data_IF_127568789127
#
_entry.id   IF_127568789127
#
_cell.length_a   1.000
_cell.length_b   1.000
_cell.length_c   1.000
_cell.angle_alpha   90.00
_cell.angle_beta   90.00
_cell.angle_gamma   90.00
#
_symmetry.space_group_name_H-M   'P 1'
#
loop_
_entity.id
_entity.type
_entity.pdbx_description
1 polymer ?
#
# COMPACT_ATOMS: atom_id res chain seq x y z
N UNK A 1 18.36 14.39 12.93
CA UNK A 1 16.85 14.97 13.85
C UNK A 1 16.03 15.45 12.66
N UNK A 2 14.38 14.82 13.13
CA UNK A 2 13.66 15.11 12.03
C UNK A 2 12.37 15.88 12.58
N UNK A 3 12.51 17.44 12.62
CA UNK A 3 10.98 18.15 12.53
C UNK A 3 9.65 17.62 12.14
N UNK A 4 8.83 17.43 13.13
CA UNK A 4 7.85 16.99 12.73
C UNK A 4 6.50 18.09 13.06
N UNK A 5 5.30 18.17 12.45
CA UNK A 5 4.62 19.31 12.18
C UNK A 5 3.12 18.78 12.43
N UNK A 6 2.66 19.12 13.15
CA UNK A 6 0.65 19.12 13.32
C UNK A 6 0.15 20.06 12.03
N UNK A 7 -0.80 19.15 11.58
CA UNK A 7 -1.35 20.38 10.26
C UNK A 7 -2.79 20.18 10.80
N UNK A 8 -3.86 21.60 9.66
CA UNK A 8 -5.37 21.52 10.41
C UNK A 8 -5.70 20.20 9.88
N UNK A 9 -5.35 19.14 9.42
CA UNK A 9 -6.28 17.63 9.57
C UNK A 9 -5.08 16.62 10.03
N UNK A 10 -5.99 16.08 11.19
CA UNK A 10 -4.57 15.22 11.89
C UNK A 10 -4.44 14.16 11.09
N UNK A 11 -5.12 13.69 10.19
CA UNK A 11 -4.74 12.79 9.44
C UNK A 11 -3.70 12.69 8.53
N UNK A 12 -2.91 13.78 8.28
CA UNK A 12 -1.80 13.75 7.48
C UNK A 12 -0.56 14.34 8.97
N UNK A 13 0.73 13.85 8.76
CA UNK A 13 1.89 14.26 9.33
C UNK A 13 2.81 14.97 8.61
N UNK A 14 2.93 16.40 8.39
CA UNK A 14 4.35 16.69 8.01
C UNK A 14 5.52 16.61 9.25
N UNK A 15 6.52 16.44 7.94
CA UNK A 15 7.92 16.44 8.52
C UNK A 15 9.33 16.87 7.87
N UNK A 16 9.99 17.52 8.46
CA UNK A 16 11.50 17.53 7.63
C UNK A 16 12.92 17.49 8.40
N UNK A 17 13.88 17.12 7.53
CA UNK A 17 14.85 17.16 8.05
C UNK A 17 15.56 18.12 8.41
N UNK A 18 16.42 17.96 9.57
CA UNK A 18 16.88 19.26 10.11
C UNK A 18 18.33 19.78 9.21
N UNK A 19 18.92 19.11 8.26
CA UNK A 19 19.78 19.77 7.08
C UNK A 19 19.82 18.92 6.44
N UNK A 20 20.78 19.04 5.29
CA UNK A 20 20.63 18.08 3.64
C UNK A 20 21.22 16.78 4.47
N UNK A 21 21.90 16.50 5.30
CA UNK A 21 22.23 14.79 5.68
C UNK A 21 20.88 13.77 6.25
N UNK A 22 20.03 14.67 6.94
CA UNK A 22 19.06 14.03 7.37
C UNK A 22 18.03 13.86 6.36
N UNK A 23 18.27 15.18 4.94
CA UNK A 23 17.36 14.80 4.05
C UNK A 23 17.57 13.86 3.14
N UNK A 24 18.77 13.52 3.22
CA UNK A 24 19.50 12.06 2.08
C UNK A 24 18.42 10.70 3.36
N UNK A 25 18.40 10.92 4.49
CA UNK A 25 18.21 9.60 5.22
C UNK A 25 16.37 9.71 5.01
N UNK A 26 15.99 10.37 4.95
CA UNK A 26 14.69 10.88 5.10
C UNK A 26 14.08 10.34 3.26
N UNK A 27 14.97 10.92 1.90
CA UNK A 27 14.92 10.11 1.64
C UNK A 27 15.13 8.31 1.04
N UNK A 28 15.97 8.05 2.08
CA UNK A 28 16.40 6.53 1.79
C UNK A 28 15.39 5.62 2.29
N UNK A 29 14.87 6.22 3.73
CA UNK A 29 13.86 5.49 4.40
C UNK A 29 12.11 5.92 4.36
N UNK A 30 11.74 6.75 3.18
CA UNK A 30 10.49 7.28 2.83
C UNK A 30 9.34 6.19 2.50
N UNK A 31 8.22 6.29 2.74
CA UNK A 31 7.07 5.41 2.27
C UNK A 31 6.53 5.68 0.79
N UNK A 32 6.01 4.83 0.28
CA UNK A 32 5.37 5.01 -0.80
C UNK A 32 4.16 6.29 -0.77
N UNK A 33 3.12 6.08 0.40
CA UNK A 33 2.46 7.36 0.25
C UNK A 33 2.96 8.65 1.13
N UNK A 34 4.33 8.73 1.00
CA UNK A 34 5.06 9.75 1.44
C UNK A 34 4.84 10.81 -0.11
N UNK A 35 4.33 12.53 -0.05
CA UNK A 35 4.23 13.00 -0.63
C UNK A 35 5.32 14.25 -0.32
N UNK A 36 6.72 14.40 -1.33
CA UNK A 36 7.89 15.26 -1.13
C UNK A 36 8.02 16.85 -1.70
N UNK A 37 8.07 17.61 -1.09
CA UNK A 37 7.83 19.46 -1.58
C UNK A 37 9.35 19.59 -1.42
N UNK A 38 9.46 20.47 -2.52
CA UNK A 38 10.65 21.81 -2.77
C UNK A 38 10.53 23.25 -3.14
N UNK A 39 11.11 23.36 -2.99
CA UNK A 39 10.85 25.01 -4.12
C UNK A 39 11.36 24.69 -5.51
N UNK A 40 10.78 25.31 -6.36
CA UNK A 40 11.13 25.05 -7.60
C UNK A 40 12.47 25.93 -7.69
N UNK A 41 13.75 25.33 -8.51
CA UNK A 41 14.90 25.83 -8.88
C UNK A 41 15.72 26.51 -7.50
N UNK A 42 15.11 26.46 -6.17
CA UNK A 42 16.22 27.19 -5.45
C UNK A 42 16.03 26.37 -4.24
N UNK A 43 17.58 26.56 -3.65
CA UNK A 43 17.98 25.38 -2.73
C UNK A 43 16.80 25.58 -1.43
N UNK A 44 16.52 24.91 -1.09
CA UNK A 44 15.29 24.52 0.40
C UNK A 44 15.09 23.65 1.18
N UNK A 45 15.14 23.65 2.04
CA UNK A 45 15.06 22.15 2.74
C UNK A 45 13.35 21.48 2.39
N UNK A 46 13.91 19.20 2.32
CA UNK A 46 12.47 18.92 1.53
C UNK A 46 11.92 18.58 2.84
N UNK A 47 10.87 18.98 2.49
CA UNK A 47 9.48 18.86 3.31
C UNK A 47 8.71 17.60 2.53
N UNK A 48 8.09 16.88 3.49
CA UNK A 48 7.63 15.95 3.37
C UNK A 48 5.91 15.49 4.31
N UNK A 49 4.97 15.53 3.25
CA UNK A 49 3.87 15.25 3.62
C UNK A 49 3.57 13.77 3.97
N UNK A 50 3.25 13.27 4.89
CA UNK A 50 2.87 11.46 5.11
C UNK A 50 1.46 11.30 4.83
N UNK A 51 1.08 10.94 4.05
CA UNK A 51 -0.73 10.73 3.56
C UNK A 51 -0.85 9.43 4.47
N UNK A 52 -2.43 9.76 5.27
CA UNK A 52 -2.98 8.94 5.25
C UNK A 52 -3.10 7.58 4.76
N UNK A 53 -3.03 6.04 5.28
CA UNK A 53 -3.17 4.89 4.57
C UNK A 53 -4.37 5.11 4.25
N UNK A 54 -4.69 4.54 2.92
CA UNK A 54 -6.01 3.99 2.51
C UNK A 54 -7.15 3.11 3.06
N UNK A 55 -7.99 3.49 3.65
CA UNK A 55 -9.19 2.73 4.51
C UNK A 55 -9.10 1.38 3.96
N UNK A 56 -9.08 1.46 2.96
CA UNK A 56 -9.41 0.11 1.71
C UNK A 56 -7.76 -0.34 1.39
N UNK A 57 -7.34 -1.36 1.24
CA UNK A 57 -5.91 -1.85 -0.05
C UNK A 57 -6.31 -1.63 -1.07
N UNK A 58 -5.45 -0.50 -1.98
CA UNK A 58 -5.23 0.05 -2.97
C UNK A 58 -5.29 -1.38 -3.97
N UNK A 59 -5.56 -1.58 -4.84
CA UNK A 59 -5.60 -2.61 -6.10
C UNK A 59 -3.77 -2.86 -6.48
N UNK A 60 -3.26 -3.94 -6.60
CA UNK A 60 -1.45 -4.00 -6.84
C UNK A 60 -1.49 -3.01 -7.76
N UNK A 61 -1.98 -2.55 -8.65
CA UNK A 61 -1.70 -1.46 -10.02
C UNK A 61 -2.22 -0.08 -9.65
N UNK A 62 -2.30 0.05 -8.63
CA UNK A 62 -2.57 1.52 -8.03
C UNK A 62 -2.19 1.76 -6.28
N UNK A 63 -0.96 0.93 -6.29
CA UNK A 63 -0.17 1.78 -5.52
C UNK A 63 0.26 2.77 -4.40
N UNK A 64 0.24 3.61 -5.80
CA UNK A 64 0.39 5.86 -5.37
C UNK A 64 -1.05 6.18 -5.47
N UNK A 65 -0.72 7.02 -4.02
CA UNK A 65 -2.01 7.59 -3.46
C UNK A 65 -2.51 8.50 -4.30
N UNK A 66 -3.67 9.35 -4.68
CA UNK A 66 -3.72 10.11 -5.88
C UNK A 66 -3.86 11.39 -4.83
N UNK A 67 -2.32 12.72 -5.29
CA UNK A 67 -2.10 13.51 -5.07
C UNK A 67 -3.24 14.66 -5.08
N UNK A 68 -4.47 14.11 -6.24
CA UNK A 68 -5.27 15.10 -5.87
C UNK A 68 -6.43 15.33 -4.59
N UNK A 69 -6.44 14.16 -3.74
CA UNK A 69 -7.42 14.02 -2.70
C UNK A 69 -6.69 14.53 -1.26
N UNK A 70 -5.43 15.42 -1.70
CA UNK A 70 -4.85 16.38 -0.77
C UNK A 70 -5.87 17.72 -0.30
N UNK A 71 -5.96 18.08 1.34
CA UNK A 71 -6.77 19.04 0.68
C UNK A 71 -5.94 20.44 0.99
N UNK A 72 -6.52 21.83 -0.05
CA UNK A 72 -5.78 22.52 0.06
C UNK A 72 -5.54 22.86 0.48
N UNK A 73 -5.70 22.99 2.18
CA UNK A 73 -5.66 23.77 3.22
C UNK A 73 -4.21 23.22 3.75
N UNK A 74 -4.49 22.01 3.51
CA UNK A 74 -2.61 20.91 3.93
C UNK A 74 -1.77 21.46 2.79
N UNK A 75 -1.76 21.32 1.59
CA UNK A 75 -1.06 21.67 0.82
C UNK A 75 -0.38 23.46 0.84
N UNK A 76 -1.11 23.89 1.56
CA UNK A 76 -1.23 25.78 1.54
C UNK A 76 -0.17 25.39 2.68
N UNK A 77 -0.39 25.05 4.14
CA UNK A 77 0.17 24.56 5.22
C UNK A 77 1.76 24.18 4.94
N UNK A 78 1.60 22.86 4.08
CA UNK A 78 3.42 22.66 3.46
C UNK A 78 3.83 23.34 2.63
N UNK A 79 3.05 24.35 1.79
CA UNK A 79 3.79 25.19 0.95
C UNK A 79 3.86 26.79 1.60
N UNK A 80 3.71 27.24 2.85
CA UNK A 80 4.27 27.93 3.75
C UNK A 80 5.48 27.87 4.02
N UNK A 81 5.85 26.27 4.86
CA UNK A 81 6.95 25.94 5.48
C UNK A 81 7.97 25.15 4.78
N UNK A 82 7.62 25.31 3.41
CA UNK A 82 8.51 24.73 2.30
C UNK A 82 9.66 26.10 1.85
N UNK A 83 8.39 27.10 1.59
CA UNK A 83 8.71 28.44 1.05
C UNK A 83 9.64 29.05 2.70
N UNK A 84 9.58 29.13 3.44
CA UNK A 84 9.97 29.28 4.74
C UNK A 84 11.34 28.64 5.13
N UNK A 85 11.41 27.72 5.04
CA UNK A 85 12.82 26.76 5.05
C UNK A 85 13.54 26.90 3.69
N UNK A 86 13.49 28.11 3.27
CA UNK A 86 14.25 27.97 1.73
C UNK A 86 15.58 29.26 1.49
N UNK A 87 16.18 29.17 1.43
CA UNK A 87 17.55 29.93 1.78
C UNK A 87 17.17 31.30 1.06
N UNK A 88 17.33 31.28 -0.58
CA UNK A 88 16.50 32.33 -1.32
C UNK A 88 15.03 32.60 -1.23
N UNK A 89 14.05 31.50 -1.84
CA UNK A 89 12.58 31.23 -1.93
C UNK A 89 12.18 32.40 -0.51
N UNK A 90 12.83 32.10 0.69
CA UNK A 90 12.19 32.84 2.28
C UNK A 90 12.15 34.77 1.29
N UNK A 91 12.39 35.35 0.80
CA UNK A 91 12.91 36.44 0.65
C UNK A 91 12.23 36.69 -1.25
N UNK A 92 11.83 36.24 -1.87
CA UNK A 92 10.79 36.08 -2.47
C UNK A 92 9.89 36.24 -2.40
N UNK A 93 8.76 37.66 -3.25
CA UNK A 93 7.39 37.85 -2.68
C UNK A 93 6.57 36.32 -2.98
N UNK A 94 6.76 35.65 -4.62
CA UNK A 94 5.97 34.29 -5.33
C UNK A 94 7.35 33.32 -5.20
N UNK A 95 6.51 32.54 -4.77
CA UNK A 95 7.75 31.01 -5.28
C UNK A 95 6.85 30.27 -5.49
N UNK A 96 7.62 29.21 -6.56
CA UNK A 96 6.92 28.04 -6.79
C UNK A 96 7.26 27.17 -6.42
N UNK A 97 6.53 26.12 -5.56
CA UNK A 97 6.56 24.81 -4.75
C UNK A 97 6.12 23.47 -5.74
N UNK A 98 7.59 22.91 -6.03
CA UNK A 98 7.05 21.66 -6.41
C UNK A 98 6.74 20.34 -5.76
N UNK A 99 5.74 19.40 -6.22
CA UNK A 99 5.62 18.34 -5.07
C UNK A 99 5.28 17.09 -6.02
N UNK A 100 5.33 15.97 -5.73
CA UNK A 100 5.35 14.68 -6.00
C UNK A 100 5.80 13.76 -5.20
N UNK A 101 5.54 12.04 -5.10
CA UNK A 101 5.47 11.08 -4.55
C UNK A 101 6.80 11.03 -4.35
N UNK A 102 7.32 9.74 -3.33
CA UNK A 102 8.26 9.93 -3.20
C UNK A 102 8.89 8.76 -3.96
N UNK A 103 7.95 7.73 -4.19
CA UNK A 103 8.13 7.04 -5.20
C UNK A 103 8.40 7.51 -6.66
N UNK A 104 8.40 8.67 -7.03
CA UNK A 104 9.15 9.05 -8.08
C UNK A 104 10.24 9.98 -7.96
N UNK A 105 10.98 9.89 -6.80
CA UNK A 105 12.08 10.71 -6.43
C UNK A 105 12.91 9.41 -7.02
N UNK A 106 14.11 9.84 -7.72
CA UNK A 106 15.83 9.21 -7.96
C UNK A 106 16.35 9.87 -7.39
N UNK A 107 17.42 9.14 -6.49
CA UNK A 107 18.35 9.61 -6.15
C UNK A 107 19.83 8.72 -6.78
N UNK A 108 21.21 9.09 -7.52
CA UNK A 108 21.68 8.70 -7.76
C UNK A 108 23.20 8.99 -7.15
N UNK A 109 24.41 7.56 -7.12
CA UNK A 109 25.12 8.12 -6.14
C UNK A 109 26.25 8.82 -6.49
N UNK A 110 26.37 9.50 -7.82
CA UNK A 110 26.82 10.46 -8.49
C UNK A 110 25.93 12.30 -7.88
N UNK A 111 24.94 12.12 -7.57
CA UNK A 111 24.38 13.17 -7.35
C UNK A 111 24.85 13.51 -6.02
N UNK A 112 24.89 15.15 -6.07
CA UNK A 112 25.48 16.03 -4.88
C UNK A 112 24.61 15.45 -3.75
N UNK A 113 24.80 15.75 -2.53
CA UNK A 113 24.18 16.02 -1.29
C UNK A 113 23.05 17.01 -1.26
N UNK A 114 22.01 16.52 -1.44
CA UNK A 114 20.93 17.32 -1.39
C UNK A 114 20.19 17.53 -2.88
N UNK A 115 20.79 16.79 -4.02
CA UNK A 115 20.33 17.13 -4.89
C UNK A 115 19.39 15.85 -5.90
N UNK A 116 18.11 16.02 -6.48
CA UNK A 116 17.08 15.36 -6.30
C UNK A 116 16.53 15.36 -7.63
N UNK A 117 16.73 13.86 -8.41
CA UNK A 117 15.77 14.19 -9.42
C UNK A 117 14.60 13.08 -10.00
N UNK A 118 13.89 13.00 -10.70
CA UNK A 118 12.49 12.76 -10.81
C UNK A 118 12.91 11.72 -11.99
N UNK A 119 11.99 10.23 -11.44
CA UNK A 119 11.71 9.30 -12.59
C UNK A 119 10.91 9.77 -13.65
N UNK A 120 10.04 10.03 -13.51
CA UNK A 120 8.68 10.71 -14.64
C UNK A 120 8.36 12.26 -14.50
N UNK A 121 8.68 12.95 -15.43
CA UNK A 121 8.49 14.55 -15.07
C UNK A 121 6.83 14.56 -14.52
N UNK A 122 6.20 14.23 -15.51
CA UNK A 122 4.56 14.25 -16.09
C UNK A 122 3.97 13.80 -14.41
N UNK A 123 4.70 13.04 -13.51
CA UNK A 123 3.91 12.97 -12.38
C UNK A 123 3.86 13.99 -11.34
N UNK A 124 4.88 14.96 -11.11
CA UNK A 124 5.74 15.96 -10.88
C UNK A 124 4.33 17.23 -11.07
N UNK A 125 3.80 18.00 -10.15
CA UNK A 125 2.74 19.06 -9.56
C UNK A 125 3.39 20.43 -8.85
N UNK A 126 3.17 21.21 -9.66
CA UNK A 126 2.98 22.44 -9.00
C UNK A 126 2.30 23.07 -8.02
N UNK A 127 2.54 23.83 -6.85
CA UNK A 127 1.79 25.06 -6.40
C UNK A 127 2.72 26.03 -6.97
N UNK A 128 1.54 26.83 -7.88
CA UNK A 128 2.49 28.38 -8.41
C UNK A 128 2.09 29.72 -7.55
N UNK A 129 2.25 30.48 -7.32
CA UNK A 129 2.72 31.63 -7.13
C UNK A 129 2.58 31.99 -5.13
N UNK A 130 3.08 31.21 -4.58
CA UNK A 130 2.99 30.86 -3.08
C UNK A 130 3.70 31.67 -2.64
N UNK A 131 2.66 33.13 -2.41
CA UNK A 131 3.13 34.28 -1.20
C UNK A 131 3.67 33.89 -0.04
N UNK A 132 4.32 34.67 0.97
CA UNK A 132 4.43 34.42 2.33
C UNK A 132 2.76 35.01 3.44
N UNK A 133 2.36 33.99 3.28
CA UNK A 133 1.58 34.09 4.78
C UNK A 133 2.31 33.87 6.63
N UNK A 134 2.29 34.73 7.47
CA UNK A 134 2.60 34.93 8.31
C UNK A 134 1.91 34.48 9.61
N UNK A 135 0.68 33.99 9.17
CA UNK A 135 -0.03 33.49 10.38
C UNK A 135 -0.24 32.40 10.43
N UNK A 136 -0.49 31.66 9.44
CA UNK A 136 -0.48 30.18 9.21
C UNK A 136 1.11 29.29 9.97
N UNK A 137 1.74 30.15 9.19
CA UNK A 137 3.48 30.14 9.34
C UNK A 137 3.69 29.76 10.88
N UNK A 138 3.33 30.86 11.62
CA UNK A 138 3.29 31.28 13.26
C UNK A 138 2.35 29.44 13.93
N UNK A 139 1.17 29.30 12.99
CA UNK A 139 0.40 28.32 13.95
C UNK A 139 1.58 26.86 13.53
N UNK A 140 1.85 26.72 12.58
CA UNK A 140 2.50 25.65 12.40
C UNK A 140 3.68 25.76 13.03
N UNK A 141 4.69 26.57 13.56
CA UNK A 141 5.97 26.90 14.35
C UNK A 141 5.14 26.18 15.54
N UNK A 142 4.05 26.39 16.14
CA UNK A 142 3.98 25.95 17.35
C UNK A 142 3.58 25.06 17.44
N UNK A 143 3.76 23.60 16.69
CA UNK A 143 2.80 22.69 16.42
C UNK A 143 4.40 21.98 16.20
N UNK A 144 5.48 22.57 15.89
CA UNK A 144 6.81 21.56 16.02
C UNK A 144 6.93 20.97 16.66
N UNK A 145 7.34 19.51 16.86
CA UNK A 145 8.39 18.66 17.66
C UNK A 145 9.22 18.33 17.62
N UNK A 146 10.39 18.01 18.22
CA UNK A 146 11.74 17.01 17.80
C UNK A 146 11.70 16.15 18.34
N UNK A 147 11.07 14.79 17.82
CA UNK A 147 10.68 13.07 18.23
C UNK A 147 11.93 12.75 17.85
N UNK A 148 12.85 12.05 18.76
CA UNK A 148 14.18 11.15 18.47
C UNK A 148 13.69 9.83 17.40
N UNK A 149 13.43 10.05 16.40
CA UNK A 149 13.03 8.66 15.49
C UNK A 149 14.25 8.01 15.02
N UNK A 150 14.31 6.67 15.18
CA UNK A 150 15.11 6.07 14.34
C UNK A 150 14.36 5.86 13.03
N UNK A 151 15.01 6.37 12.14
CA UNK A 151 13.82 6.45 10.82
C UNK A 151 14.10 4.62 10.23
N UNK A 152 14.77 3.93 10.26
CA UNK A 152 15.51 3.07 9.91
C UNK A 152 14.72 1.63 10.52
N UNK A 153 14.21 1.73 11.53
CA UNK A 153 14.09 1.14 12.89
C UNK A 153 12.29 1.12 12.89
N UNK A 154 12.01 2.47 12.06
CA UNK A 154 10.53 2.65 11.94
C UNK A 154 10.19 1.88 10.39
N UNK A 155 10.73 1.87 9.57
CA UNK A 155 11.15 1.27 8.26
C UNK A 155 10.99 -0.39 8.55
N UNK A 156 11.85 -0.82 8.99
CA UNK A 156 11.65 -2.60 9.18
C UNK A 156 10.42 -2.65 9.97
N UNK A 157 10.24 -2.08 10.94
CA UNK A 157 9.17 -3.02 12.05
C UNK A 157 8.10 -2.70 10.67
N UNK A 158 7.54 -1.61 10.18
CA UNK A 158 6.24 -1.37 9.55
C UNK A 158 6.67 -2.39 8.47
N UNK A 159 7.77 -2.60 7.62
CA UNK A 159 7.81 -3.58 6.57
C UNK A 159 7.22 -5.09 7.12
N UNK A 160 8.22 -5.64 8.02
CA UNK A 160 7.67 -6.78 8.76
C UNK A 160 6.36 -6.79 9.10
N UNK A 161 5.40 -6.06 9.07
CA UNK A 161 4.08 -5.86 9.98
C UNK A 161 2.97 -6.06 8.34
N UNK A 162 3.80 -5.42 7.46
CA UNK A 162 2.85 -5.61 6.10
C UNK A 162 3.27 -6.67 5.44
N UNK A 163 4.78 -7.51 5.77
CA UNK A 163 5.09 -8.88 5.33
C UNK A 163 4.11 -9.83 6.31
N UNK A 164 4.08 -9.71 7.31
CA UNK A 164 3.15 -10.25 8.36
C UNK A 164 1.81 -10.46 7.57
N UNK A 165 1.27 -9.30 7.40
CA UNK A 165 -0.29 -9.24 7.30
C UNK A 165 -0.90 -9.79 5.71
N UNK A 166 0.33 -9.60 4.91
CA UNK A 166 0.02 -10.67 3.62
C UNK A 166 0.42 -11.84 3.69
N UNK A 167 1.55 -12.61 4.66
CA UNK A 167 1.27 -13.94 4.88
C UNK A 167 0.20 -14.37 5.44
N UNK A 168 -0.64 -13.70 6.20
CA UNK A 168 -1.86 -14.14 7.24
C UNK A 168 -2.97 -14.01 6.06
N UNK A 169 -2.71 -12.85 5.04
CA UNK A 169 -3.99 -12.91 3.84
C UNK A 169 -3.86 -13.96 3.11
N UNK A 170 -2.21 -14.18 2.78
CA UNK A 170 -2.57 -15.21 1.89
C UNK A 170 -3.19 -16.60 2.40
N UNK A 171 -2.58 -17.13 3.47
CA UNK A 171 -2.96 -18.49 4.39
C UNK A 171 -4.21 -18.16 4.51
N UNK A 172 -5.08 -17.05 4.86
CA UNK A 172 -6.67 -17.32 4.83
C UNK A 172 -7.37 -17.84 3.34
N UNK A 173 -6.79 -17.23 2.92
CA UNK A 173 -6.89 -16.76 1.20
C UNK A 173 -6.68 -18.55 0.59
N UNK A 174 -5.72 -19.13 0.88
CA UNK A 174 -5.43 -20.44 0.42
C UNK A 174 -6.55 -21.22 1.39
N UNK A 175 -6.64 -21.24 2.94
CA UNK A 175 -7.32 -22.19 3.31
C UNK A 175 -9.08 -22.03 3.02
N UNK A 176 -9.34 -20.34 2.57
CA UNK A 176 -10.91 -20.81 2.04
C UNK A 176 -10.99 -21.73 0.77
N UNK A 177 -9.80 -21.43 -0.21
CA UNK A 177 -9.84 -21.97 -1.26
C UNK A 177 -10.10 -23.65 -0.93
N UNK A 178 -9.21 -23.99 -0.31
CA UNK A 178 -8.75 -25.30 0.43
C UNK A 178 -10.06 -25.91 0.87
N UNK A 179 -11.65 -24.92 2.04
CA UNK A 179 -12.41 -25.44 2.32
C UNK A 179 -13.40 -25.81 1.01
N UNK A 180 -13.68 -25.01 0.11
CA UNK A 180 -14.45 -24.67 -1.05
C UNK A 180 -14.40 -25.62 -1.78
N UNK A 181 -13.13 -25.93 -2.28
CA UNK A 181 -12.72 -27.47 -3.02
C UNK A 181 -12.90 -28.76 -2.23
N UNK A 182 -12.99 -28.96 -1.17
CA UNK A 182 -13.13 -29.22 -0.25
C UNK A 182 -14.97 -29.74 -0.25
N UNK A 183 -15.42 -28.74 -0.02
CA UNK A 183 -17.10 -28.33 -0.38
C UNK A 183 -17.85 -29.15 -1.14
N UNK A 184 -17.28 -28.68 -2.43
CA UNK A 184 -17.56 -29.25 -3.71
C UNK A 184 -17.25 -30.27 -4.31
N UNK A 185 -16.07 -30.97 -3.62
CA UNK A 185 -15.97 -32.41 -3.41
C UNK A 185 -16.65 -33.42 -3.26
N UNK A 186 -16.73 -32.93 -2.26
CA UNK A 186 -18.08 -33.60 -0.98
C UNK A 186 -19.98 -33.56 -1.54
N UNK A 187 -19.93 -32.37 -2.37
CA UNK A 187 -20.99 -32.04 -2.75
C UNK A 187 -21.00 -32.62 -4.13
N UNK A 188 -20.14 -32.93 -5.16
CA UNK A 188 -20.11 -33.89 -6.23
C UNK A 188 -20.01 -35.50 -5.49
N UNK A 189 -19.41 -35.88 -4.84
CA UNK A 189 -19.84 -37.41 -4.25
C UNK A 189 -21.08 -37.33 -3.63
N UNK A 190 -21.74 -36.48 -3.01
CA UNK A 190 -22.98 -36.99 -2.68
C UNK A 190 -23.95 -37.00 -3.71
N UNK A 191 -23.75 -36.16 -4.62
CA UNK A 191 -24.63 -36.61 -6.20
C UNK A 191 -24.29 -37.42 -6.60
N UNK A 192 -23.14 -38.06 -7.25
CA UNK A 192 -22.76 -39.65 -7.40
C UNK A 192 -23.72 -40.11 -6.55
N UNK A 193 -23.25 -40.19 -5.21
CA UNK A 193 -23.84 -41.72 -4.29
C UNK A 193 -25.57 -41.30 -4.92
N UNK A 194 -26.05 -40.24 -4.73
CA UNK A 194 -27.77 -40.18 -5.26
C UNK A 194 -28.15 -40.91 -6.32
N UNK A 195 -26.94 -40.39 -7.53
CA UNK A 195 -27.55 -41.18 -8.83
C UNK A 195 -27.23 -42.42 -8.57
N UNK A 196 -26.68 -43.20 -8.01
CA UNK A 196 -26.01 -44.64 -7.62
C UNK A 196 -27.64 -45.30 -7.33
N UNK A 197 -28.36 -44.50 -6.20
CA UNK A 197 -29.42 -45.41 -5.29
C UNK A 197 -30.23 -45.42 -6.51
N UNK A 198 -30.58 -44.49 -7.49
CA UNK A 198 -31.59 -44.66 -8.30
C UNK A 198 -31.63 -45.66 -9.94
N UNK A 199 -30.50 -46.30 -9.84
CA UNK A 199 -30.41 -47.27 -10.35
C UNK A 199 -31.08 -48.99 -9.73
N UNK A 200 -32.07 -48.98 -10.50
CA UNK A 200 -32.83 -50.29 -9.83
C UNK A 200 -31.88 -51.44 -10.36
N UNK A 201 -31.41 -53.03 -8.92
CA UNK A 201 -30.22 -53.82 -9.64
C UNK A 201 -31.15 -54.77 -10.73
N UNK A 202 -30.50 -54.67 -11.86
CA UNK A 202 -30.65 -55.07 -13.11
C UNK A 202 -30.72 -56.98 -12.86
N UNK A 203 -30.33 -57.07 -11.63
CA UNK A 203 -30.11 -58.98 -11.31
C UNK A 203 -31.41 -59.08 -11.19
N UNK A 204 -32.61 -59.37 -11.88
CA UNK A 204 -33.50 -60.27 -11.50
C UNK A 204 -32.48 -61.60 -11.23
N UNK A 205 -32.47 -62.58 -9.83
CA UNK A 205 -32.35 -64.03 -9.39
C UNK A 205 -33.59 -64.85 -10.37
N UNK A 206 -32.78 -64.95 -11.11
CA UNK A 206 -34.14 -66.13 -12.03
C UNK A 206 -33.82 -67.85 -11.62
N UNK A 207 -33.21 -68.02 -10.50
CA UNK A 207 -33.15 -69.55 -10.10
C UNK A 207 -33.95 -69.76 -9.28
N UNK A 208 -34.88 -70.72 -9.06
CA UNK A 208 -35.46 -71.01 -8.21
C UNK A 208 -34.88 -71.89 -7.07
N UNK A 209 -33.88 -71.61 -6.70
CA UNK A 209 -32.87 -71.85 -5.01
C UNK A 209 -33.11 -73.58 -4.74
N UNK A 210 -33.63 -74.02 -5.86
CA UNK A 210 -33.81 -75.40 -5.42
C UNK A 210 -32.06 -76.26 -6.40
N UNK A 211 -31.62 -76.92 -5.42
CA UNK A 211 -30.29 -77.83 -5.82
C UNK A 211 -30.43 -78.59 -7.09
N UNK A 212 -31.38 -79.16 -7.88
CA UNK A 212 -31.60 -79.56 -9.32
C UNK A 212 -31.70 -78.40 -10.39
N UNK A 213 -32.19 -77.19 -10.27
CA UNK A 213 -31.60 -76.15 -10.95
C UNK A 213 -30.22 -76.00 -11.06
N UNK A 214 -29.51 -75.84 -10.15
CA UNK A 214 -28.11 -75.54 -10.45
C UNK A 214 -27.19 -76.85 -10.93
N UNK A 215 -27.82 -78.10 -11.02
CA UNK A 215 -27.15 -78.84 -11.36
C UNK A 215 -27.29 -79.00 -12.92
N UNK A 216 -28.71 -78.68 -13.42
CA UNK A 216 -29.39 -78.43 -14.52
C UNK A 216 -28.27 -77.96 -15.51
N UNK A 217 -27.92 -76.78 -14.98
CA UNK A 217 -27.07 -76.02 -15.52
C UNK A 217 -25.56 -75.93 -15.47
N UNK A 218 -25.16 -77.03 -14.64
CA UNK A 218 -24.11 -77.48 -14.72
C UNK A 218 -23.66 -78.44 -16.42
N UNK A 219 -24.65 -79.21 -16.44
CA UNK A 219 -24.87 -80.58 -17.37
C UNK A 219 -25.10 -79.61 -18.48
N UNK A 220 -25.20 -78.66 -19.00
CA UNK A 220 -25.90 -78.13 -20.01
C UNK A 220 -24.09 -76.99 -20.76
N UNK A 221 -23.35 -77.28 -19.67
CA UNK A 221 -22.30 -76.87 -20.07
C UNK A 221 -20.79 -77.41 -20.37
N UNK A 222 -21.37 -78.63 -20.30
CA UNK A 222 -20.22 -79.86 -20.06
C UNK A 222 -20.42 -80.54 -21.84
#
# INVERSE_FOLDING_TARGET
MVYTFTCSDPRYEIYMGRDKFENEELIAHGWPEDVWFHVDKLSSAHVYLRMPLPERPLPDDKQDPDLKSIPQKVLDEVAQLTKANSIEGCKQPHVDIVYTLWSNLRKSAHMDIGQVGFKDEKRVRYIKNVARDRELLKALEKTQQEPKVDLKAAREQRDREQLRKRKEEMRKRRQAEEEEAKRKEEERQLRCYASLQTVEPEFTDKGDGTIESCRAIEEDFL
#
